data_IF_987678925384
#
_entry.id   IF_987678925384
#
_cell.length_a   1.000
_cell.length_b   1.000
_cell.length_c   1.000
_cell.angle_alpha   90.00
_cell.angle_beta   90.00
_cell.angle_gamma   90.00
#
_symmetry.space_group_name_H-M   'P 1'
#
loop_
_entity.id
_entity.type
_entity.pdbx_description
1 polymer ?
#
# COMPACT_ATOMS: atom_id res chain seq x y z
N UNK A 1 23.45 -6.04 12.06
CA UNK A 1 24.44 -5.18 12.22
C UNK A 1 23.68 -4.45 12.79
N UNK A 2 24.30 -3.28 13.85
CA UNK A 2 23.78 -1.98 13.99
C UNK A 2 24.74 -0.97 13.48
N UNK A 3 23.79 -0.36 12.81
CA UNK A 3 23.62 0.53 12.01
C UNK A 3 23.46 1.63 12.52
N UNK A 4 24.34 2.96 12.80
CA UNK A 4 23.90 4.40 12.75
C UNK A 4 24.25 4.71 11.25
N UNK A 5 23.30 6.24 11.16
CA UNK A 5 23.93 6.67 9.86
C UNK A 5 23.29 8.49 10.34
N UNK A 6 23.95 9.31 9.86
CA UNK A 6 23.35 10.23 9.76
C UNK A 6 23.76 11.17 8.68
N UNK A 7 22.48 11.53 8.39
CA UNK A 7 22.43 12.17 6.85
C UNK A 7 21.82 13.84 7.02
N UNK A 8 22.67 14.49 6.02
CA UNK A 8 22.45 16.17 6.14
C UNK A 8 21.94 16.89 4.69
N UNK A 9 20.89 17.26 4.81
CA UNK A 9 20.67 18.22 3.47
C UNK A 9 19.09 19.07 4.27
N UNK A 10 18.58 19.72 3.02
CA UNK A 10 17.30 20.24 2.98
C UNK A 10 16.02 19.17 3.99
N UNK A 11 15.75 19.35 5.31
CA UNK A 11 14.51 18.61 5.92
C UNK A 11 13.32 19.14 5.39
N UNK A 12 12.45 18.50 4.91
CA UNK A 12 11.22 19.18 4.37
C UNK A 12 9.70 18.78 5.44
N UNK A 13 9.75 19.62 6.13
CA UNK A 13 8.77 19.72 7.38
C UNK A 13 7.25 20.26 6.86
N UNK A 14 6.70 18.55 6.92
CA UNK A 14 5.05 18.42 6.05
C UNK A 14 4.37 19.51 7.08
N UNK A 15 4.58 19.04 8.63
CA UNK A 15 3.75 19.48 9.33
C UNK A 15 3.39 20.94 9.62
N UNK A 16 4.69 21.42 9.83
CA UNK A 16 5.05 22.85 9.81
C UNK A 16 5.23 24.01 8.69
N UNK A 17 4.86 23.14 7.45
CA UNK A 17 4.96 23.51 6.78
C UNK A 17 6.23 24.49 6.18
N UNK A 18 7.67 23.92 6.87
CA UNK A 18 8.55 24.47 6.24
C UNK A 18 10.07 23.52 5.81
N UNK A 19 10.84 24.46 5.12
CA UNK A 19 12.06 23.46 4.93
C UNK A 19 13.48 24.32 5.48
N UNK A 20 14.35 23.68 6.26
CA UNK A 20 15.31 24.42 6.32
C UNK A 20 16.61 22.86 6.52
N UNK A 21 17.45 24.01 5.97
CA UNK A 21 18.96 22.73 6.33
C UNK A 21 19.31 22.04 7.93
N UNK A 22 19.76 20.90 7.85
CA UNK A 22 19.37 20.07 9.02
C UNK A 22 20.11 18.71 9.02
N UNK A 23 20.32 18.03 10.14
CA UNK A 23 20.57 16.38 9.84
C UNK A 23 19.60 15.70 10.79
N UNK A 24 19.46 14.40 10.01
CA UNK A 24 18.40 13.11 10.58
C UNK A 24 19.80 12.04 10.95
N UNK A 25 19.51 11.43 12.35
CA UNK A 25 20.16 10.61 12.41
C UNK A 25 19.51 9.47 12.91
N UNK A 26 19.60 8.14 12.12
CA UNK A 26 19.31 6.82 12.05
C UNK A 26 20.01 6.03 12.99
N UNK A 27 19.33 5.32 13.72
CA UNK A 27 20.21 4.15 14.66
C UNK A 27 18.99 3.22 14.67
N UNK A 28 19.53 1.76 13.88
CA UNK A 28 18.63 0.39 14.13
C UNK A 28 17.54 0.77 13.33
N UNK A 29 17.67 1.72 12.52
CA UNK A 29 16.51 1.69 10.83
C UNK A 29 15.24 2.73 11.63
N UNK A 30 15.48 3.35 13.08
CA UNK A 30 14.78 4.16 13.42
C UNK A 30 15.27 5.88 13.12
N UNK A 31 14.56 6.70 13.28
CA UNK A 31 15.11 7.72 13.04
C UNK A 31 15.13 8.49 14.89
N UNK A 32 16.09 8.80 15.22
CA UNK A 32 16.34 9.09 16.91
C UNK A 32 16.57 10.54 16.96
N UNK A 33 17.17 11.32 15.83
CA UNK A 33 16.74 12.97 16.42
C UNK A 33 16.56 13.25 14.37
N UNK A 34 16.39 14.45 14.45
CA UNK A 34 16.58 15.88 14.04
C UNK A 34 17.33 16.67 14.19
N UNK A 35 17.98 17.66 13.51
CA UNK A 35 18.17 18.83 14.36
C UNK A 35 18.53 19.67 13.15
N UNK A 36 17.97 21.13 13.31
CA UNK A 36 17.92 21.86 12.55
C UNK A 36 19.40 22.69 12.61
N UNK A 37 20.22 22.96 11.62
CA UNK A 37 21.40 23.48 11.60
C UNK A 37 21.72 24.77 11.52
N UNK A 38 20.21 25.16 10.31
CA UNK A 38 20.13 26.51 9.55
C UNK A 38 19.12 26.86 9.80
N UNK A 39 18.64 28.19 9.27
CA UNK A 39 17.09 28.69 9.19
C UNK A 39 16.39 28.26 7.87
N UNK A 40 16.98 28.65 6.62
CA UNK A 40 17.09 28.37 5.50
C UNK A 40 17.45 27.24 4.87
N UNK A 41 17.04 26.68 3.99
CA UNK A 41 17.06 26.07 3.08
C UNK A 41 18.55 26.41 2.01
N UNK A 42 19.36 24.97 1.92
CA UNK A 42 20.47 25.26 1.03
C UNK A 42 20.58 25.09 -0.32
N UNK A 43 20.82 26.07 -1.45
CA UNK A 43 20.20 25.55 -2.83
C UNK A 43 21.49 24.60 -3.35
N UNK A 44 22.06 24.09 -2.65
CA UNK A 44 22.65 22.90 -3.37
C UNK A 44 22.98 21.98 -2.87
N UNK A 45 21.98 21.98 -1.79
CA UNK A 45 22.06 20.37 -0.83
C UNK A 45 20.63 19.52 -1.39
N UNK A 46 20.27 18.53 -0.94
CA UNK A 46 19.29 17.54 -1.63
C UNK A 46 18.27 17.54 -0.93
N UNK A 47 17.25 17.48 -1.00
CA UNK A 47 16.02 17.31 0.10
C UNK A 47 15.55 15.91 0.57
N UNK A 48 14.99 16.21 2.02
CA UNK A 48 15.22 14.89 3.16
C UNK A 48 13.64 14.70 3.11
N UNK A 49 12.98 13.95 2.74
CA UNK A 49 11.73 13.54 2.95
C UNK A 49 11.44 12.19 3.02
N UNK A 50 10.13 11.97 3.97
CA UNK A 50 9.66 10.60 4.25
C UNK A 50 9.76 10.65 2.92
N UNK A 51 9.58 8.21 2.74
CA UNK A 51 9.11 8.11 1.62
C UNK A 51 7.84 8.06 1.25
N UNK A 52 7.56 7.79 0.14
CA UNK A 52 6.14 8.17 -0.55
C UNK A 52 5.33 6.51 -0.36
N UNK A 53 4.34 6.84 -0.17
CA UNK A 53 2.70 5.85 0.09
C UNK A 53 2.05 6.52 -0.94
N UNK A 54 1.88 4.81 -2.01
CA UNK A 54 1.01 5.01 -2.85
C UNK A 54 -0.48 4.78 -1.92
N UNK A 55 -1.40 5.72 -2.45
CA UNK A 55 -2.91 5.39 -1.75
C UNK A 55 -3.59 4.43 -2.34
N UNK A 56 -3.53 4.57 -3.24
CA UNK A 56 -4.20 3.05 -4.07
C UNK A 56 -3.59 2.65 -5.26
N UNK A 57 -3.35 1.14 -5.31
CA UNK A 57 -2.50 0.80 -6.88
C UNK A 57 -2.89 -1.06 -7.05
N UNK A 58 -3.07 -1.20 -8.21
CA UNK A 58 -3.42 -2.40 -8.82
C UNK A 58 -1.66 -2.95 -9.29
N UNK A 59 -0.54 -3.54 -8.27
CA UNK A 59 0.41 -4.22 -8.83
C UNK A 59 0.44 -4.99 -10.19
N UNK A 60 -0.74 -5.63 -10.57
CA UNK A 60 -1.18 -6.36 -11.82
C UNK A 60 -0.76 -5.48 -12.90
N UNK A 61 -1.46 -4.25 -12.72
CA UNK A 61 -1.01 -3.12 -14.08
C UNK A 61 0.18 -3.02 -14.44
N UNK A 62 1.30 -3.03 -13.82
CA UNK A 62 2.43 -2.76 -14.11
C UNK A 62 2.92 -3.76 -14.75
N UNK A 63 2.17 -5.63 -14.82
CA UNK A 63 2.66 -6.43 -15.48
C UNK A 63 3.85 -7.45 -14.68
N UNK A 64 4.10 -7.10 -13.36
CA UNK A 64 5.30 -7.48 -12.49
C UNK A 64 4.34 -8.38 -10.99
N UNK A 65 5.32 -9.07 -10.73
CA UNK A 65 4.95 -9.78 -9.18
C UNK A 65 5.18 -8.28 -8.40
N UNK A 66 4.82 -8.36 -7.04
CA UNK A 66 5.10 -7.25 -6.15
C UNK A 66 6.59 -7.33 -5.74
N UNK A 67 7.76 -8.27 -5.86
CA UNK A 67 8.52 -8.06 -5.63
C UNK A 67 9.33 -7.36 -6.73
N UNK A 68 8.93 -7.85 -8.03
CA UNK A 68 9.82 -6.89 -9.20
C UNK A 68 9.12 -5.22 -9.13
N UNK A 69 8.23 -4.96 -8.82
CA UNK A 69 7.05 -3.62 -8.65
C UNK A 69 8.13 -2.59 -7.91
N UNK A 70 7.99 -3.46 -6.28
CA UNK A 70 8.99 -2.84 -5.63
C UNK A 70 10.25 -2.46 -5.64
N UNK A 71 11.30 -3.01 -6.83
CA UNK A 71 12.61 -2.58 -7.14
C UNK A 71 12.44 -1.29 -8.03
N UNK A 72 11.54 -1.39 -8.14
CA UNK A 72 11.02 -0.25 -9.48
C UNK A 72 10.69 1.27 -9.11
N UNK A 73 9.39 0.63 -7.99
CA UNK A 73 8.96 1.68 -6.73
C UNK A 73 9.95 2.55 -6.16
N UNK A 74 11.01 1.69 -5.58
CA UNK A 74 12.02 2.08 -4.54
C UNK A 74 13.05 3.12 -5.28
N UNK A 75 13.32 2.84 -6.23
CA UNK A 75 14.24 4.00 -6.87
C UNK A 75 13.74 5.26 -7.36
N UNK A 76 12.34 5.60 -7.09
CA UNK A 76 11.51 6.75 -7.84
C UNK A 76 11.29 7.39 -5.77
N UNK A 77 11.56 6.71 -4.53
CA UNK A 77 11.13 6.75 -3.38
C UNK A 77 10.00 6.24 -2.46
N UNK A 78 9.24 5.82 -3.96
CA UNK A 78 7.88 4.92 -3.11
C UNK A 78 8.51 3.68 -2.26
N UNK A 79 7.99 3.62 -1.16
CA UNK A 79 8.11 2.86 0.18
C UNK A 79 7.33 2.04 0.87
N UNK A 80 6.02 2.05 0.44
CA UNK A 80 4.51 1.22 0.33
C UNK A 80 3.77 2.14 -0.31
N UNK A 81 2.68 0.79 -0.80
CA UNK A 81 1.49 0.98 -1.31
C UNK A 81 0.25 0.33 -0.39
N UNK A 82 -1.10 0.93 -1.21
CA UNK A 82 -2.29 0.26 -0.51
C UNK A 82 -2.97 0.07 -1.82
N UNK A 83 -2.70 -1.29 -1.85
CA UNK A 83 -2.84 -2.48 -2.89
C UNK A 83 -4.12 -3.29 -2.78
N UNK A 84 -4.71 -3.15 -4.06
CA UNK A 84 -5.47 -3.72 -4.43
C UNK A 84 -5.54 -4.83 -5.09
N UNK A 85 -5.14 -6.54 -5.21
CA UNK A 85 -5.17 -7.39 -5.61
C UNK A 85 -6.22 -7.99 -6.77
N UNK A 86 -7.31 -7.23 -7.02
CA UNK A 86 -8.56 -7.36 -7.55
C UNK A 86 -8.28 -8.29 -8.55
N UNK A 87 -7.37 -7.94 -9.60
CA UNK A 87 -7.07 -8.50 -11.30
C UNK A 87 -7.04 -10.38 -10.94
N UNK A 88 -5.82 -10.05 -10.08
CA UNK A 88 -5.42 -11.77 -10.00
C UNK A 88 -6.55 -12.25 -9.04
N UNK A 89 -7.15 -11.46 -8.58
CA UNK A 89 -8.62 -12.32 -7.77
C UNK A 89 -10.12 -12.83 -8.64
N UNK A 90 -9.65 -11.94 -9.25
CA UNK A 90 -10.95 -12.26 -10.78
C UNK A 90 -10.37 -13.57 -11.29
N UNK A 91 -8.90 -14.11 -11.38
CA UNK A 91 -8.39 -14.63 -12.27
C UNK A 91 -8.47 -16.19 -11.60
N UNK A 92 -7.87 -15.92 -10.58
CA UNK A 92 -7.24 -17.24 -9.87
C UNK A 92 -8.16 -17.12 -8.15
N UNK A 93 -9.08 -16.33 -7.89
CA UNK A 93 -9.68 -16.07 -6.60
C UNK A 93 -8.65 -16.14 -5.31
N UNK A 94 -8.77 -16.82 -4.07
CA UNK A 94 -8.48 -16.78 -2.96
C UNK A 94 -7.29 -17.21 -3.21
N UNK A 95 -6.63 -18.14 -4.27
CA UNK A 95 -5.24 -18.33 -4.47
C UNK A 95 -3.95 -16.97 -5.06
N UNK A 96 -4.81 -16.25 -5.60
CA UNK A 96 -4.49 -15.08 -6.54
C UNK A 96 -3.50 -14.39 -5.28
N UNK A 97 -4.68 -14.01 -4.15
CA UNK A 97 -4.43 -12.74 -3.39
C UNK A 97 -3.27 -13.87 -2.26
N UNK A 98 -3.27 -14.85 -2.10
CA UNK A 98 -2.50 -15.42 -1.16
C UNK A 98 -0.92 -15.67 -2.00
N UNK A 99 -1.15 -15.65 -3.22
CA UNK A 99 0.01 -15.66 -4.62
C UNK A 99 1.10 -14.24 -3.83
N UNK A 100 0.13 -13.02 -4.13
CA UNK A 100 0.51 -11.40 -4.52
C UNK A 100 1.18 -11.69 -2.68
N UNK A 101 0.47 -11.84 -1.33
CA UNK A 101 1.05 -12.09 0.04
C UNK A 101 2.43 -12.59 0.31
N UNK A 102 2.25 -13.71 -0.57
CA UNK A 102 3.61 -14.22 -0.55
C UNK A 102 4.76 -13.45 -1.48
N UNK A 103 4.72 -13.27 -2.28
CA UNK A 103 5.90 -12.72 -2.87
C UNK A 103 5.91 -11.16 -2.71
N UNK A 104 5.41 -10.69 -2.40
CA UNK A 104 5.51 -9.18 -1.50
C UNK A 104 6.47 -10.01 0.23
N UNK A 105 6.34 -10.42 0.38
CA UNK A 105 6.57 -11.00 1.91
C UNK A 105 8.34 -11.28 1.50
N UNK A 106 8.57 -11.52 0.39
CA UNK A 106 10.12 -11.77 0.32
C UNK A 106 11.19 -10.07 0.13
N UNK A 107 9.85 -9.17 0.03
CA UNK A 107 11.15 -8.19 0.44
C UNK A 107 11.05 -6.90 1.36
N UNK A 108 11.37 -6.00 1.36
CA UNK A 108 10.98 -4.89 2.45
C UNK A 108 10.10 -3.71 2.59
N UNK A 109 9.71 -3.76 1.21
CA UNK A 109 8.77 -3.07 0.69
C UNK A 109 7.37 -3.15 1.89
N UNK A 110 6.90 -1.94 1.69
CA UNK A 110 5.42 -1.96 2.56
C UNK A 110 3.96 -2.29 1.48
N UNK A 111 3.79 -3.56 1.27
CA UNK A 111 2.14 -3.55 0.88
C UNK A 111 1.30 -3.94 1.83
N UNK A 112 0.41 -2.69 1.84
CA UNK A 112 -1.23 -3.01 2.48
C UNK A 112 -1.82 -3.49 1.33
N UNK A 113 -2.35 -4.82 1.86
CA UNK A 113 -3.18 -5.24 0.83
C UNK A 113 -4.91 -5.06 1.14
N UNK A 114 -5.59 -4.56 0.52
CA UNK A 114 -6.76 -4.78 0.89
C UNK A 114 -7.53 -6.20 0.14
N UNK A 115 -8.65 -6.57 1.03
CA UNK A 115 -9.38 -7.43 0.35
C UNK A 115 -10.55 -6.88 -0.70
N UNK A 116 -10.21 -7.74 -1.73
CA UNK A 116 -10.86 -7.46 -3.47
C UNK A 116 -12.94 -7.38 -2.92
N UNK A 117 -13.29 -6.76 -3.28
CA UNK A 117 -14.60 -6.58 -3.19
C UNK A 117 -15.68 -6.72 -4.30
N UNK A 118 -15.65 -7.17 -5.51
CA UNK A 118 -15.86 -6.94 -6.80
C UNK A 118 -15.64 -8.19 -7.19
N UNK A 119 -15.68 -9.60 -7.11
CA UNK A 119 -14.94 -10.47 -7.37
C UNK A 119 -16.39 -11.73 -8.04
N UNK A 120 -16.49 -12.16 -9.53
CA UNK A 120 -16.39 -10.76 -10.49
C UNK A 120 -16.94 -9.02 -10.50
N UNK A 121 -16.38 -8.88 -11.00
CA UNK A 121 -16.91 -6.76 -10.97
C UNK A 121 -18.17 -7.06 -12.08
N UNK A 122 -18.76 -7.97 -12.51
CA UNK A 122 -20.14 -7.51 -13.14
C UNK A 122 -20.21 -8.97 -12.99
N UNK A 123 -22.24 -9.42 -12.89
CA UNK A 123 -22.66 -10.61 -13.18
C UNK A 123 -22.81 -11.06 -14.46
N UNK A 124 -22.71 -9.93 -15.46
CA UNK A 124 -22.65 -10.22 -16.96
C UNK A 124 -21.49 -10.82 -17.49
N UNK A 125 -20.55 -10.85 -17.09
CA UNK A 125 -19.21 -11.90 -17.50
C UNK A 125 -19.28 -12.83 -16.85
N UNK A 126 -17.85 -13.96 -17.40
CA UNK A 126 -17.63 -15.38 -17.22
C UNK A 126 -16.33 -14.93 -16.40
N UNK A 127 -15.80 -14.69 -15.03
CA UNK A 127 -14.59 -14.86 -14.54
C UNK A 127 -13.83 -15.85 -13.62
N UNK A 128 -12.73 -15.99 -13.72
CA UNK A 128 -11.92 -17.10 -13.24
C UNK A 128 -12.13 -17.65 -11.78
N UNK A 129 -13.23 -16.53 -10.80
CA UNK A 129 -13.66 -16.93 -9.67
C UNK A 129 -14.69 -16.01 -8.85
N UNK A 130 -15.08 -16.23 -8.41
CA UNK A 130 -16.30 -15.65 -7.51
C UNK A 130 -15.71 -15.07 -5.84
N UNK A 131 -16.03 -14.34 -4.98
CA UNK A 131 -15.76 -13.86 -4.07
C UNK A 131 -16.76 -13.58 -3.24
N UNK A 132 -17.33 -14.10 -2.31
CA UNK A 132 -18.81 -13.70 -1.29
C UNK A 132 -18.46 -12.98 -0.31
N UNK A 133 -19.06 -12.49 0.60
CA UNK A 133 -18.82 -12.15 2.24
C UNK A 133 -18.02 -12.95 2.69
N UNK A 134 -18.29 -14.31 3.20
CA UNK A 134 -17.71 -15.14 3.83
C UNK A 134 -16.14 -14.95 3.60
N UNK A 135 -15.80 -15.33 2.32
CA UNK A 135 -14.68 -15.37 1.57
C UNK A 135 -13.76 -13.81 1.93
N UNK A 136 -14.49 -12.77 1.83
CA UNK A 136 -14.17 -11.40 2.55
C UNK A 136 -13.49 -11.54 3.33
N UNK A 137 -14.85 -11.95 4.63
CA UNK A 137 -14.28 -12.15 5.84
C UNK A 137 -12.79 -12.89 6.65
N UNK A 138 -12.78 -14.14 5.48
CA UNK A 138 -11.60 -14.82 5.53
C UNK A 138 -10.58 -14.26 5.65
N UNK A 139 -10.42 -13.27 4.30
CA UNK A 139 -9.40 -12.18 3.53
C UNK A 139 -8.96 -11.39 4.74
N UNK A 140 -10.11 -10.64 5.38
CA UNK A 140 -10.28 -9.63 6.85
C UNK A 140 -9.32 -10.55 7.66
N UNK A 141 -9.57 -11.74 8.04
CA UNK A 141 -8.87 -12.06 9.23
C UNK A 141 -7.67 -12.29 9.01
N UNK A 142 -6.85 -12.34 8.22
CA UNK A 142 -4.95 -12.58 7.28
C UNK A 142 -4.96 -11.06 7.99
N UNK A 143 -3.43 -11.39 8.62
CA UNK A 143 -2.76 -10.27 9.40
C UNK A 143 -2.68 -9.27 7.76
N UNK A 144 -2.39 -9.83 7.00
CA UNK A 144 -1.66 -8.96 5.98
C UNK A 144 -2.53 -8.09 5.19
N UNK A 145 -3.87 -8.45 5.21
CA UNK A 145 -4.98 -7.97 4.74
C UNK A 145 -5.28 -6.55 5.73
N UNK A 146 -5.87 -5.64 5.21
CA UNK A 146 -6.01 -4.36 6.36
C UNK A 146 -7.27 -3.79 6.05
N UNK A 147 -8.09 -3.99 5.08
CA UNK A 147 -9.41 -3.31 4.61
C UNK A 147 -9.92 -4.00 3.69
N UNK A 148 -11.23 -3.50 3.20
CA UNK A 148 -12.21 -4.10 2.19
C UNK A 148 -11.75 -3.41 1.31
N UNK A 149 -11.01 -3.64 -0.24
CA UNK A 149 -10.74 -2.76 -1.17
C UNK A 149 -11.99 -2.02 -1.73
N UNK A 150 -11.54 -1.42 -2.97
CA UNK A 150 -12.77 -0.72 -3.80
C UNK A 150 -14.11 -1.14 -3.91
N UNK A 151 -15.26 -0.55 -3.66
CA UNK A 151 -16.56 -1.16 -3.57
C UNK A 151 -16.90 -0.45 -4.97
N UNK A 152 -16.29 -1.53 -6.14
CA UNK A 152 -17.07 -1.01 -7.58
C UNK A 152 -18.63 -0.97 -8.07
N UNK A 153 -18.77 -1.89 -7.08
CA UNK A 153 -20.62 -2.06 -7.32
C UNK A 153 -21.41 -0.92 -6.30
N UNK A 154 -20.91 0.13 -6.66
CA UNK A 154 -22.23 1.39 -6.32
C UNK A 154 -23.52 1.20 -6.20
N UNK A 155 -23.87 0.37 -7.70
CA UNK A 155 -25.39 0.49 -7.70
C UNK A 155 -26.23 -0.54 -6.46
N UNK A 156 -25.10 -1.89 -6.70
CA UNK A 156 -25.71 -2.29 -5.39
C UNK A 156 -25.62 -1.95 -3.91
N UNK A 157 -24.38 -1.25 -3.77
CA UNK A 157 -24.79 -0.20 -2.30
C UNK A 157 -25.75 0.78 -2.26
N UNK A 158 -26.26 1.80 -3.37
CA UNK A 158 -27.35 2.30 -2.84
C UNK A 158 -28.54 1.65 -3.51
N UNK A 159 -29.14 0.43 -3.78
CA UNK A 159 -30.01 -0.32 -4.03
C UNK A 159 -30.28 -1.63 -2.94
N UNK A 160 -29.32 -1.09 -1.47
CA UNK A 160 -29.26 -2.34 -0.70
C UNK A 160 -29.24 -3.92 -1.10
N UNK A 161 -28.25 -4.24 -1.75
CA UNK A 161 -28.30 -5.40 -1.94
C UNK A 161 -27.54 -6.40 -1.31
N UNK A 162 -27.80 -7.22 -0.58
CA UNK A 162 -28.05 -7.94 0.08
C UNK A 162 -26.41 -8.71 0.38
N UNK A 163 -25.72 -9.07 -0.42
CA UNK A 163 -24.77 -9.71 -0.73
C UNK A 163 -23.34 -8.50 -0.87
N UNK A 164 -23.51 -7.29 -1.36
CA UNK A 164 -22.72 -5.99 -1.23
C UNK A 164 -22.84 -5.35 -0.22
N UNK A 165 -23.88 -5.73 0.53
CA UNK A 165 -23.64 -5.02 2.06
C UNK A 165 -23.14 -5.93 3.51
N UNK A 166 -23.41 -6.67 3.06
CA UNK A 166 -22.43 -8.34 3.76
C UNK A 166 -20.81 -7.80 3.71
N UNK A 167 -20.42 -8.10 2.61
CA UNK A 167 -18.93 -7.31 2.38
C UNK A 167 -18.52 -6.16 2.99
N UNK A 168 -19.65 -5.07 2.71
CA UNK A 168 -19.04 -4.09 3.85
C UNK A 168 -19.49 -4.54 5.34
N UNK A 169 -20.15 -4.90 5.65
CA UNK A 169 -20.49 -5.16 6.55
C UNK A 169 -19.62 -5.89 7.84
N UNK A 170 -19.16 -6.67 7.09
CA UNK A 170 -17.72 -7.87 7.80
C UNK A 170 -16.45 -6.70 7.67
N UNK A 171 -16.35 -5.78 6.82
CA UNK A 171 -15.27 -4.68 7.13
C UNK A 171 -15.58 -3.27 8.27
N UNK A 172 -16.25 -3.60 9.19
CA UNK A 172 -16.83 -2.39 10.02
C UNK A 172 -16.02 -2.50 11.01
#
# INVERSE_FOLDING_TARGET
>A
MSSTLTIKGNIVDILNRAIYYGSVLVEQGKIKQLQRLQEDALPAEAFITPGFIDSHVHVESSMLVPAEFAKLAVVHGTTGTISDPHEIANVCGMAGVQFMIDDAGKVPFKFHFGAPSCVPATIFETAGAALDAADVEKLLAMPEINYLSEMMNFPGVLNGDEEVLQKIAVAK
#
